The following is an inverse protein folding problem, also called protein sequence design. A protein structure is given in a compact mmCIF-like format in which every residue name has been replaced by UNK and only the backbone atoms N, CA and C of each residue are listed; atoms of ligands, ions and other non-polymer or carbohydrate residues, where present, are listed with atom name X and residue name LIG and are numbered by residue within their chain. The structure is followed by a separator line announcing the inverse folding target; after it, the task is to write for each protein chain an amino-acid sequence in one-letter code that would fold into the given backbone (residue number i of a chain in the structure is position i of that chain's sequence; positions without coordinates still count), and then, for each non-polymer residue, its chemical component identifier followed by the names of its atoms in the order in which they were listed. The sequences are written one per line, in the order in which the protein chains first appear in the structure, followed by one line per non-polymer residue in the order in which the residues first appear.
data_IF_227927981352
#
_entry.id   IF_227927981352
#
_cell.length_a   1.000
_cell.length_b   1.000
_cell.length_c   1.000
_cell.angle_alpha   90.00
_cell.angle_beta   90.00
_cell.angle_gamma   90.00
#
_symmetry.space_group_name_H-M   'P 1'
#
loop_
_entity.id
_entity.type
_entity.pdbx_description
1 polymer ?
#
# COMPACT_ATOMS: atom_id res chain seq x y z
N UNK A 1 -29.19 -3.45 -19.56
CA UNK A 1 -29.12 -3.13 -18.28
C UNK A 1 -28.67 -4.63 -17.65
N UNK A 2 -27.49 -5.56 -17.77
CA UNK A 2 -27.32 -6.84 -17.00
C UNK A 2 -26.86 -6.25 -15.71
N UNK A 3 -27.62 -6.61 -14.82
CA UNK A 3 -26.68 -6.57 -13.44
C UNK A 3 -26.18 -7.87 -13.63
N UNK A 4 -24.96 -7.87 -14.43
CA UNK A 4 -24.28 -8.99 -14.23
C UNK A 4 -23.81 -9.52 -13.38
N UNK A 5 -23.58 -10.60 -12.45
CA UNK A 5 -23.04 -11.41 -11.34
C UNK A 5 -21.45 -10.88 -12.03
N UNK A 6 -20.20 -10.77 -11.15
CA UNK A 6 -19.01 -10.33 -11.38
C UNK A 6 -18.83 -12.09 -12.28
N UNK A 7 -17.95 -11.21 -13.22
CA UNK A 7 -16.90 -12.70 -14.08
C UNK A 7 -16.57 -13.33 -13.29
N UNK A 8 -15.81 -14.68 -13.54
CA UNK A 8 -15.40 -15.60 -12.35
C UNK A 8 -13.92 -15.27 -12.41
N UNK A 9 -13.46 -14.15 -13.40
CA UNK A 9 -12.02 -13.47 -13.19
C UNK A 9 -12.13 -12.18 -12.85
N UNK A 10 -13.11 -11.48 -12.33
CA UNK A 10 -13.05 -10.45 -11.47
C UNK A 10 -13.55 -10.48 -10.26
N UNK A 11 -14.04 -11.70 -9.48
CA UNK A 11 -14.41 -12.29 -8.42
C UNK A 11 -12.95 -12.72 -8.08
N UNK A 12 -12.06 -13.68 -8.87
CA UNK A 12 -10.23 -13.67 -8.39
C UNK A 12 -9.58 -13.09 -8.21
N UNK A 13 -10.12 -11.77 -9.10
CA UNK A 13 -8.83 -10.05 -8.78
C UNK A 13 -9.53 -9.53 -7.41
N UNK A 14 -10.67 -9.51 -7.30
CA UNK A 14 -11.34 -8.81 -5.99
C UNK A 14 -10.97 -9.46 -4.85
N UNK A 15 -11.13 -11.06 -4.78
CA UNK A 15 -10.14 -11.88 -4.10
C UNK A 15 -8.98 -11.91 -3.47
N UNK A 16 -7.78 -11.76 -4.99
CA UNK A 16 -6.72 -11.30 -4.77
C UNK A 16 -6.34 -10.36 -3.53
N UNK A 17 -6.65 -8.91 -4.36
CA UNK A 17 -6.67 -7.63 -4.02
C UNK A 17 -7.20 -7.45 -2.66
N UNK A 18 -8.28 -8.34 -2.39
CA UNK A 18 -8.95 -8.51 -0.90
C UNK A 18 -7.94 -9.39 -0.28
N UNK A 19 -7.07 -10.37 -0.15
CA UNK A 19 -6.07 -10.65 0.36
C UNK A 19 -4.56 -10.18 0.73
N UNK A 20 -4.14 -9.17 -0.35
CA UNK A 20 -2.97 -7.97 -0.20
C UNK A 20 -3.32 -6.87 0.30
N UNK A 21 -4.90 -6.44 0.80
CA UNK A 21 -5.46 -5.60 1.21
C UNK A 21 -5.19 -5.83 2.97
N UNK A 22 -5.91 -7.30 3.02
CA UNK A 22 -5.76 -7.64 4.57
C UNK A 22 -4.45 -7.75 4.90
N UNK A 23 -2.98 -8.32 4.32
CA UNK A 23 -1.64 -8.89 4.27
C UNK A 23 -0.94 -7.06 4.84
N UNK A 24 -1.44 -5.98 4.29
CA UNK A 24 -1.30 -4.88 3.81
C UNK A 24 -1.08 -4.20 5.54
N UNK A 25 -3.04 -4.67 6.26
CA UNK A 25 -3.57 -3.82 7.47
C UNK A 25 -2.96 -4.80 8.70
N UNK A 26 -2.58 -6.04 8.55
CA UNK A 26 -1.81 -6.88 9.44
C UNK A 26 -0.28 -6.21 9.55
N UNK A 27 0.20 -6.32 8.66
CA UNK A 27 1.55 -5.27 8.36
C UNK A 27 1.64 -4.05 9.36
N UNK A 28 0.61 -3.42 8.83
CA UNK A 28 0.62 -1.93 9.54
C UNK A 28 0.60 -1.78 10.83
N UNK A 29 -0.27 -2.59 11.25
CA UNK A 29 -0.82 -3.24 13.02
C UNK A 29 0.56 -3.46 13.35
N UNK A 30 1.21 -4.28 13.11
CA UNK A 30 2.98 -4.82 13.10
C UNK A 30 3.71 -3.40 13.54
N UNK A 31 3.79 -3.41 12.57
CA UNK A 31 4.46 -1.47 12.62
C UNK A 31 3.96 -0.87 13.48
N UNK A 32 2.87 -0.66 13.72
CA UNK A 32 2.47 0.19 14.93
C UNK A 32 2.77 0.01 15.98
N UNK A 33 2.33 -1.61 16.40
CA UNK A 33 3.14 -2.63 17.23
C UNK A 33 4.51 -1.85 17.83
N UNK A 34 5.79 -2.30 17.07
CA UNK A 34 7.00 -1.81 16.95
C UNK A 34 7.00 -0.23 17.19
N UNK A 35 6.34 0.85 16.68
CA UNK A 35 6.69 1.88 17.10
C UNK A 35 6.05 2.13 18.59
N UNK A 36 5.08 1.38 18.76
CA UNK A 36 4.77 1.86 20.05
C UNK A 36 5.93 1.41 21.13
N UNK A 37 6.69 0.41 20.84
CA UNK A 37 7.37 -0.43 21.80
C UNK A 37 9.27 0.30 21.62
N UNK A 38 9.13 0.67 20.52
CA UNK A 38 10.52 1.47 19.80
C UNK A 38 10.39 2.68 19.38
N UNK A 39 10.12 3.98 20.01
CA UNK A 39 9.51 5.15 19.77
C UNK A 39 10.82 5.92 18.52
N UNK A 40 12.12 5.82 19.66
CA UNK A 40 13.53 6.25 19.39
C UNK A 40 13.37 5.99 18.08
N UNK A 41 13.88 4.98 18.04
CA UNK A 41 14.61 4.15 16.67
C UNK A 41 13.72 4.06 15.18
N UNK A 42 11.80 4.06 15.58
CA UNK A 42 11.16 3.92 14.39
C UNK A 42 11.44 5.63 14.06
N UNK A 43 11.31 6.33 14.90
CA UNK A 43 10.99 7.46 14.43
C UNK A 43 11.73 8.16 13.02
N UNK A 44 12.71 7.97 13.09
CA UNK A 44 13.44 7.84 11.94
C UNK A 44 12.93 7.92 9.82
N UNK A 45 12.01 6.49 9.96
CA UNK A 45 11.51 6.32 9.15
C UNK A 45 10.03 6.37 8.92
N UNK A 46 9.60 6.63 10.22
CA UNK A 46 7.89 6.40 10.43
C UNK A 46 7.17 7.19 9.35
N UNK A 47 7.16 8.50 9.03
CA UNK A 47 6.96 9.74 8.56
C UNK A 47 6.60 8.70 6.96
N UNK A 48 8.00 8.58 6.48
CA UNK A 48 7.83 8.10 4.81
C UNK A 48 7.12 6.04 4.93
N UNK A 49 7.20 5.92 5.85
CA UNK A 49 6.31 4.50 6.08
C UNK A 49 4.89 4.59 6.10
N UNK A 50 4.52 6.05 6.75
CA UNK A 50 2.90 6.10 7.02
C UNK A 50 2.55 6.57 5.76
N UNK A 51 3.24 7.52 4.76
CA UNK A 51 3.15 8.03 3.75
C UNK A 51 2.78 7.05 2.84
N UNK A 52 3.57 5.71 2.56
CA UNK A 52 4.21 4.95 1.82
C UNK A 52 3.04 4.39 1.81
N UNK A 53 2.19 3.67 3.11
CA UNK A 53 1.13 2.73 3.46
C UNK A 53 -0.26 3.59 2.87
N UNK A 54 -0.49 4.92 3.11
CA UNK A 54 -1.54 5.87 3.04
C UNK A 54 -1.47 5.71 1.17
N UNK A 55 -0.67 5.92 0.60
CA UNK A 55 -0.34 5.75 -1.20
C UNK A 55 -0.97 4.25 -1.60
N UNK A 56 -0.37 2.91 -0.87
CA UNK A 56 -0.92 1.76 -1.24
C UNK A 56 -2.17 1.56 -0.88
N UNK A 57 -2.78 2.24 0.10
CA UNK A 57 -3.98 2.39 0.27
C UNK A 57 -4.98 3.00 -1.06
N UNK A 58 -4.33 4.10 -1.44
CA UNK A 58 -5.22 4.87 -2.76
C UNK A 58 -4.80 3.99 -3.72
N UNK A 59 -3.68 3.27 -3.95
CA UNK A 59 -3.56 2.20 -5.00
C UNK A 59 -4.91 1.32 -5.18
N UNK A 60 -5.23 0.34 -3.63
CA UNK A 60 -6.34 -0.42 -3.50
C UNK A 60 -7.38 -0.02 -4.05
N UNK A 61 -7.98 1.64 -3.85
CA UNK A 61 -8.97 2.21 -4.01
C UNK A 61 -8.70 2.28 -5.91
N UNK A 62 -8.26 2.93 -6.18
CA UNK A 62 -8.31 3.06 -7.53
C UNK A 62 -8.24 1.54 -8.26
N UNK A 63 -7.64 1.04 -7.78
CA UNK A 63 -8.01 -0.58 -8.92
C UNK A 63 -9.39 -0.88 -8.09
N UNK A 64 -9.96 -0.70 -7.45
CA UNK A 64 -11.16 -0.88 -7.29
C UNK A 64 -12.25 0.04 -7.90
N UNK A 65 -11.59 0.72 -8.40
CA UNK A 65 -12.52 1.77 -9.16
C UNK A 65 -12.44 1.61 -10.61
N UNK A 66 -11.18 1.06 -11.45
CA UNK A 66 -11.27 1.19 -12.52
C UNK A 66 -11.81 -0.61 -12.96
N UNK A 67 -12.10 -1.55 -11.98
CA UNK A 67 -13.14 -2.84 -12.00
C UNK A 67 -14.45 -2.50 -12.08
N UNK A 68 -14.66 -1.50 -11.65
CA UNK A 68 -16.53 -1.12 -12.43
C UNK A 68 -16.86 -0.35 -13.24
N UNK A 69 -15.87 -1.28 -14.23
CA UNK A 69 -16.04 -0.35 -15.75
C UNK A 69 -16.36 0.74 -16.43
N UNK A 70 -16.30 1.89 -16.16
CA UNK A 70 -16.55 3.27 -16.73
C UNK A 70 -15.91 3.85 -18.18
N UNK A 71 -16.24 4.83 -18.32
CA UNK A 71 -16.13 4.81 -19.54
C UNK A 71 -14.30 4.27 -19.76
N UNK A 72 -13.76 4.31 -20.86
CA UNK A 72 -12.69 3.95 -21.47
C UNK A 72 -11.21 4.90 -21.08
N UNK A 73 -11.88 6.12 -21.33
CA UNK A 73 -10.91 7.25 -20.53
C UNK A 73 -10.61 7.83 -19.13
N UNK A 74 -11.75 7.07 -18.73
CA UNK A 74 -11.28 7.52 -17.08
C UNK A 74 -10.80 6.01 -16.73
N UNK A 75 -10.94 5.14 -17.15
CA UNK A 75 -10.18 3.79 -16.94
C UNK A 75 -8.62 3.72 -16.91
N UNK A 76 -8.00 4.48 -17.89
CA UNK A 76 -6.78 4.61 -18.46
C UNK A 76 -6.25 6.11 -17.55
N UNK A 77 -6.99 6.67 -16.88
CA UNK A 77 -6.61 7.77 -15.57
C UNK A 77 -6.90 6.95 -14.40
N UNK A 78 -7.41 6.09 -13.95
CA UNK A 78 -7.30 5.37 -13.21
C UNK A 78 -6.48 4.48 -13.36
N UNK A 79 -6.15 4.11 -14.23
CA UNK A 79 -4.52 2.89 -14.35
C UNK A 79 -3.14 3.66 -13.96
N UNK A 80 -3.59 4.78 -14.57
CA UNK A 80 -1.94 5.42 -14.14
C UNK A 80 -1.82 6.16 -12.57
N UNK A 81 -2.86 6.60 -11.63
CA UNK A 81 -2.96 7.07 -10.50
C UNK A 81 -2.78 5.38 -9.34
N UNK A 82 -3.23 4.14 -10.53
CA UNK A 82 -2.85 3.10 -9.33
C UNK A 82 -1.65 2.75 -9.89
N UNK A 83 -1.23 2.90 -11.00
CA UNK A 83 0.48 2.35 -10.84
C UNK A 83 1.56 3.51 -10.01
N UNK A 84 1.04 4.50 -10.39
CA UNK A 84 2.04 5.64 -9.62
C UNK A 84 1.74 5.81 -8.51
N UNK A 85 0.35 5.90 -7.66
CA UNK A 85 0.58 4.89 -6.30
C UNK A 85 1.19 4.11 -5.76
N UNK A 86 1.10 3.13 -6.41
CA UNK A 86 1.76 1.92 -6.08
C UNK A 86 3.31 2.37 -6.01
N UNK A 87 4.03 2.52 -6.86
CA UNK A 87 5.25 2.75 -7.15
C UNK A 87 5.76 3.48 -6.40
N UNK A 88 4.98 4.94 -5.90
CA UNK A 88 5.69 5.91 -4.89
C UNK A 88 5.04 5.18 -3.53
N UNK A 89 4.37 4.63 -3.43
CA UNK A 89 3.80 3.59 -1.96
C UNK A 89 4.88 3.42 -1.49
N UNK A 90 5.56 2.08 -2.62
CA UNK A 90 6.07 1.19 -2.50
C UNK A 90 8.23 1.84 -2.05
N UNK A 91 8.33 2.67 -3.08
CA UNK A 91 9.48 3.38 -2.71
C UNK A 91 9.72 4.33 -0.99
N UNK A 92 8.33 4.93 -0.87
CA UNK A 92 8.23 5.45 0.65
C UNK A 92 8.55 4.53 1.60
N UNK A 93 7.71 3.44 1.48
CA UNK A 93 7.90 2.52 2.45
C UNK A 93 9.07 1.97 2.85
N UNK A 94 9.79 1.21 1.32
CA UNK A 94 11.29 0.83 1.46
C UNK A 94 12.30 1.78 2.36
N UNK A 95 11.86 3.12 1.80
CA UNK A 95 12.90 3.88 2.41
C UNK A 95 12.25 4.53 3.96
N UNK A 96 11.79 4.36 4.04
CA UNK A 96 11.29 4.01 5.57
C UNK A 96 11.55 3.24 6.43
N UNK A 97 11.53 2.35 6.19
CA UNK A 97 12.68 0.62 6.46
C UNK A 97 13.73 1.03 6.65
N UNK A 98 14.82 1.27 5.24
CA UNK A 98 15.87 2.04 5.15
C UNK A 98 16.33 2.71 6.15
N UNK A 99 15.49 3.84 6.65
CA UNK A 99 16.29 4.98 7.61
C UNK A 99 16.31 4.34 9.19
N UNK A 100 15.07 3.27 9.23
CA UNK A 100 15.04 2.96 10.20
C UNK A 100 16.34 1.91 10.82
N UNK A 101 16.65 1.41 9.90
CA UNK A 101 17.64 0.20 9.74
C UNK A 101 19.23 0.71 9.75
N UNK A 102 19.21 2.14 9.12
CA UNK A 102 20.81 2.79 8.93
C UNK A 102 20.76 3.63 10.63
N UNK A 103 19.47 3.86 11.35
CA UNK A 103 19.69 4.65 12.33
C UNK A 103 19.85 3.55 13.40
N UNK A 104 19.34 2.55 13.35
CA UNK A 104 19.94 0.96 14.21
C UNK A 104 21.48 1.10 13.62
N UNK A 105 21.42 0.69 12.87
CA UNK A 105 22.90 -0.09 12.56
C UNK A 105 24.03 0.87 13.02
N UNK A 106 23.75 2.34 13.36
CA UNK A 106 24.69 3.36 13.86
C UNK A 106 24.63 3.54 15.46
N UNK A 107 23.18 2.72 16.00
CA UNK A 107 23.32 2.81 17.05
C UNK A 107 24.03 1.66 17.49
N UNK A 108 24.91 0.66 16.96
CA UNK A 108 25.38 -0.45 17.30
C UNK A 108 27.14 -0.47 16.96
N UNK A 109 27.14 1.03 16.51
CA UNK A 109 28.71 1.42 15.82
C UNK A 109 28.81 0.66 14.11
N UNK A 110 27.98 -0.24 13.37
CA UNK A 110 27.68 -0.73 12.28
C UNK A 110 28.04 0.35 10.88
#
# INVERSE_FOLDING_TARGET
MQIGLLDPEDLFLISMESLIALGLFVATLFAYKIRKKHPRITSEGWTSIVAGIALLMFHAIFDALDTLQFDDSLVDVLNLFDGSTFVIGLLLFAYGVYRIADYGAKQWGL
#
